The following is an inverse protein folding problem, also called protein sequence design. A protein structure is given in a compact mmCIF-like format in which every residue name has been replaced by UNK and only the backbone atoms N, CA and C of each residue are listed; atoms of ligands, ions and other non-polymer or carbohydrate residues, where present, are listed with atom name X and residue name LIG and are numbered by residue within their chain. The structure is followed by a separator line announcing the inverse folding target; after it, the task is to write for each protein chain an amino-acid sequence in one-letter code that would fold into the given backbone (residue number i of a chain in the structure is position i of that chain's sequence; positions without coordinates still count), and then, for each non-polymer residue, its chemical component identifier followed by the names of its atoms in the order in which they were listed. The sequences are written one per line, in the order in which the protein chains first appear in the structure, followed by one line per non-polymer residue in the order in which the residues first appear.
data_IF_867031208577
#
_entry.id   IF_867031208577
#
_cell.length_a   1.000
_cell.length_b   1.000
_cell.length_c   1.000
_cell.angle_alpha   90.00
_cell.angle_beta   90.00
_cell.angle_gamma   90.00
#
_symmetry.space_group_name_H-M   'P 1'
#
loop_
_entity.id
_entity.type
_entity.pdbx_description
1 polymer ?
#
# COMPACT_ATOMS: atom_id res chain seq x y z
N UNK A 1 16.37 -13.61 0.14
CA UNK A 1 16.20 -12.42 0.36
C UNK A 1 15.37 -11.77 -0.36
N UNK A 2 13.99 -11.40 -0.01
CA UNK A 2 12.97 -10.97 -0.52
C UNK A 2 13.22 -9.56 -0.70
N UNK A 3 14.28 -9.01 -0.71
CA UNK A 3 14.27 -7.93 -1.64
C UNK A 3 15.59 -7.64 -2.36
N UNK A 4 16.00 -7.43 -3.75
CA UNK A 4 16.95 -7.25 -4.34
C UNK A 4 18.11 -5.95 -3.30
N UNK A 5 17.70 -5.08 -3.16
CA UNK A 5 18.09 -4.12 -2.31
C UNK A 5 18.49 -4.70 -0.84
N UNK A 6 18.20 -5.88 0.16
CA UNK A 6 18.90 -6.73 0.78
C UNK A 6 19.66 -7.80 0.43
N UNK A 7 19.13 -8.20 -0.54
CA UNK A 7 20.56 -8.80 -1.17
C UNK A 7 21.90 -8.15 -1.36
N UNK A 8 21.94 -7.10 -2.01
CA UNK A 8 23.04 -6.39 -2.10
C UNK A 8 23.60 -5.46 -1.11
N UNK A 9 22.65 -5.11 -0.04
CA UNK A 9 23.04 -5.07 1.33
C UNK A 9 24.10 -6.37 2.18
N UNK A 10 23.09 -7.27 1.65
CA UNK A 10 24.58 -8.62 2.61
C UNK A 10 25.69 -8.98 1.79
N UNK A 11 25.63 -8.80 0.11
CA UNK A 11 26.66 -8.72 -0.58
C UNK A 11 28.16 -7.91 -0.13
N UNK A 12 27.45 -6.53 -0.01
CA UNK A 12 28.03 -5.51 0.31
C UNK A 12 28.59 -5.59 1.68
N UNK A 13 28.04 -5.52 2.33
CA UNK A 13 28.21 -5.46 4.44
C UNK A 13 28.92 -6.60 4.36
N UNK A 14 28.64 -7.84 4.02
CA UNK A 14 28.96 -8.97 4.83
C UNK A 14 30.09 -9.90 3.60
N UNK A 15 30.67 -9.33 2.64
CA UNK A 15 31.47 -9.09 1.55
C UNK A 15 32.80 -10.36 2.09
N UNK A 16 33.22 -9.89 3.13
CA UNK A 16 34.32 -10.80 3.82
C UNK A 16 33.91 -12.77 4.15
N UNK A 17 32.41 -12.87 4.65
CA UNK A 17 31.73 -13.97 4.67
C UNK A 17 31.40 -15.07 3.18
N UNK A 18 31.42 -13.84 2.14
CA UNK A 18 31.50 -14.76 0.63
C UNK A 18 30.15 -14.90 0.74
N UNK A 19 29.02 -14.14 1.09
CA UNK A 19 27.83 -15.12 1.56
C UNK A 19 27.22 -15.58 0.17
N UNK A 20 26.53 -16.60 0.20
CA UNK A 20 25.77 -16.78 -1.08
C UNK A 20 24.03 -16.45 -0.88
N UNK A 21 23.78 -15.85 -1.55
CA UNK A 21 22.30 -15.02 -1.68
C UNK A 21 21.44 -15.06 -3.32
N UNK A 22 20.22 -15.60 -2.99
CA UNK A 22 19.15 -15.29 -3.86
C UNK A 22 18.40 -14.97 -3.51
N UNK A 23 17.62 -13.65 -4.33
CA UNK A 23 16.29 -13.15 -4.50
C UNK A 23 15.35 -13.51 -5.11
N UNK A 24 14.52 -13.65 -3.91
CA UNK A 24 13.19 -14.21 -4.12
C UNK A 24 12.25 -13.68 -3.32
N UNK A 25 11.19 -12.98 -3.93
CA UNK A 25 10.26 -11.88 -3.39
C UNK A 25 9.12 -12.64 -2.63
N UNK A 26 8.42 -12.02 -2.41
CA UNK A 26 6.31 -12.75 -1.79
C UNK A 26 5.86 -12.70 -3.28
N UNK A 27 4.82 -13.32 -3.17
CA UNK A 27 3.78 -13.25 -3.88
C UNK A 27 2.83 -12.89 -3.67
N UNK A 28 1.64 -12.50 -4.25
CA UNK A 28 0.38 -12.09 -4.54
C UNK A 28 -0.63 -12.57 -5.11
N UNK A 29 -1.69 -12.75 -5.03
CA UNK A 29 -2.93 -12.97 -5.45
C UNK A 29 -3.32 -11.58 -6.27
N UNK A 30 -3.81 -12.11 -7.50
CA UNK A 30 -4.18 -11.07 -8.97
C UNK A 30 -5.69 -11.05 -8.95
N UNK A 31 -6.65 -12.00 -8.50
CA UNK A 31 -7.80 -12.38 -8.48
C UNK A 31 -8.72 -10.93 -8.00
N UNK A 32 -9.68 -10.71 -8.43
CA UNK A 32 -10.64 -9.80 -8.39
C UNK A 32 -11.43 -10.35 -7.28
N UNK A 33 -11.91 -9.55 -6.58
CA UNK A 33 -13.17 -9.69 -5.77
C UNK A 33 -14.17 -10.23 -6.08
N UNK A 34 -14.79 -11.32 -5.57
CA UNK A 34 -16.30 -11.73 -5.92
C UNK A 34 -16.99 -11.10 -5.27
N UNK A 35 -17.06 -10.07 -4.91
CA UNK A 35 -18.44 -9.24 -4.16
C UNK A 35 -18.49 -8.27 -5.15
N UNK A 36 -19.71 -7.73 -4.95
CA UNK A 36 -20.25 -6.60 -5.54
C UNK A 36 -21.15 -5.33 -4.85
N UNK A 37 -21.03 -4.36 -5.31
CA UNK A 37 -21.76 -3.63 -4.90
C UNK A 37 -23.01 -3.81 -3.99
N UNK A 38 -24.33 -4.65 -4.66
CA UNK A 38 -24.96 -5.22 -3.97
C UNK A 38 -24.94 -5.85 -2.94
N UNK A 39 -23.93 -6.40 -2.70
CA UNK A 39 -23.87 -7.62 -1.52
C UNK A 39 -24.20 -6.81 -0.44
N UNK A 40 -24.73 -7.08 1.18
CA UNK A 40 -25.13 -6.58 2.45
C UNK A 40 -23.96 -6.49 3.05
N UNK A 41 -22.66 -7.31 2.86
CA UNK A 41 -21.64 -7.14 3.72
C UNK A 41 -20.73 -5.76 2.65
N UNK A 42 -20.85 -5.45 1.96
CA UNK A 42 -20.10 -4.22 1.14
C UNK A 42 -20.97 -3.59 1.56
N UNK A 43 -22.24 -3.13 1.23
CA UNK A 43 -23.37 -2.17 1.99
C UNK A 43 -23.05 -2.03 3.19
N UNK A 44 -23.15 -2.42 4.17
CA UNK A 44 -23.06 -2.70 5.92
C UNK A 44 -21.84 -1.88 6.08
N UNK A 45 -20.36 -2.50 5.32
CA UNK A 45 -19.27 -1.78 5.93
C UNK A 45 -19.63 -0.31 5.57
N UNK A 46 -19.45 0.18 4.12
CA UNK A 46 -19.17 1.55 4.13
C UNK A 46 -20.47 2.31 4.38
N UNK A 47 -21.48 2.11 5.16
CA UNK A 47 -22.66 2.47 5.52
C UNK A 47 -21.86 2.67 7.06
N UNK A 48 -21.17 1.59 7.83
CA UNK A 48 -21.05 1.33 8.80
C UNK A 48 -20.02 2.36 9.00
N UNK A 49 -19.11 2.79 8.28
CA UNK A 49 -17.97 3.65 7.88
C UNK A 49 -17.60 4.92 7.51
N UNK A 50 -18.82 5.57 7.30
CA UNK A 50 -19.63 6.40 6.49
C UNK A 50 -18.34 6.65 4.86
N UNK A 51 -18.18 5.80 4.59
CA UNK A 51 -17.41 5.84 3.30
C UNK A 51 -18.02 5.57 2.23
N UNK A 52 -17.70 6.04 0.75
CA UNK A 52 -18.14 6.03 -0.13
C UNK A 52 -17.02 5.53 -1.27
N UNK A 53 -17.68 4.66 -2.34
CA UNK A 53 -16.76 3.83 -3.05
C UNK A 53 -15.90 4.72 -4.06
N UNK A 54 -14.85 4.66 -4.53
CA UNK A 54 -13.99 6.06 -4.90
C UNK A 54 -13.32 7.54 -4.71
N UNK A 55 -14.16 7.59 -3.09
CA UNK A 55 -14.22 8.75 -2.64
C UNK A 55 -13.11 8.60 -1.40
N UNK A 56 -12.50 8.27 -1.47
CA UNK A 56 -11.18 7.86 -0.74
C UNK A 56 -10.04 7.27 -0.82
N UNK A 57 -8.46 7.72 0.12
CA UNK A 57 -7.40 7.30 -0.07
C UNK A 57 -7.51 6.04 0.82
N UNK A 58 -6.78 4.92 0.71
CA UNK A 58 -6.41 3.77 1.63
C UNK A 58 -5.47 3.47 1.77
N UNK A 59 -4.96 3.04 3.16
CA UNK A 59 -3.80 2.65 3.52
C UNK A 59 -4.37 1.28 4.40
N UNK A 60 -3.33 0.54 4.16
CA UNK A 60 -3.63 -0.81 4.43
C UNK A 60 -2.05 -1.24 5.50
N UNK A 61 -1.92 -1.65 6.66
CA UNK A 61 -0.76 -2.20 7.39
C UNK A 61 -0.98 -2.08 8.61
N UNK A 62 0.21 -2.77 9.32
CA UNK A 62 0.25 -2.72 10.94
C UNK A 62 0.45 -1.23 11.42
N UNK A 63 0.09 -0.83 12.40
CA UNK A 63 -0.03 0.60 13.06
C UNK A 63 1.42 0.83 13.88
N UNK A 64 1.88 0.99 13.00
CA UNK A 64 3.83 1.33 13.57
C UNK A 64 4.59 2.37 13.03
N UNK A 65 4.90 2.96 14.08
CA UNK A 65 5.93 4.29 13.15
C UNK A 65 6.50 4.33 11.82
N UNK A 66 7.35 2.99 11.52
CA UNK A 66 7.89 3.02 10.13
C UNK A 66 6.93 2.73 9.06
N UNK A 67 5.91 3.18 9.07
CA UNK A 67 4.61 3.04 8.23
C UNK A 67 4.02 4.57 7.92
N UNK A 68 5.00 5.30 8.65
CA UNK A 68 4.81 7.03 8.33
C UNK A 68 3.16 6.98 8.76
N UNK A 69 3.11 6.86 9.39
CA UNK A 69 1.50 7.25 9.70
C UNK A 69 0.99 8.69 9.84
N UNK A 70 2.12 9.17 10.57
CA UNK A 70 2.30 10.52 11.05
C UNK A 70 2.35 11.40 9.68
N UNK A 71 3.26 10.97 8.77
CA UNK A 71 3.44 11.55 7.87
C UNK A 71 2.64 11.65 6.71
N UNK A 72 2.00 10.65 6.34
CA UNK A 72 0.43 10.87 5.81
C UNK A 72 -0.53 11.24 6.62
N UNK A 73 -0.76 11.31 7.64
CA UNK A 73 -2.13 12.08 7.85
C UNK A 73 -1.97 13.80 8.23
N UNK A 74 -0.94 14.18 8.40
CA UNK A 74 -0.35 15.28 8.39
C UNK A 74 -0.27 15.72 7.10
N UNK A 75 0.32 15.71 6.45
CA UNK A 75 -0.41 15.56 4.49
C UNK A 75 -1.27 15.99 4.27
N UNK A 76 -2.08 14.85 4.37
CA UNK A 76 -3.43 14.63 3.65
C UNK A 76 -3.95 15.64 4.63
N UNK A 77 -3.92 16.29 5.77
CA UNK A 77 -4.91 17.32 6.42
C UNK A 77 -4.36 18.70 6.12
N UNK A 78 -3.45 18.49 5.30
CA UNK A 78 -2.67 19.85 4.84
C UNK A 78 -3.47 19.66 3.40
N UNK A 79 -3.89 18.91 2.42
CA UNK A 79 -4.30 18.85 1.55
C UNK A 79 -5.93 19.40 1.54
N UNK A 80 -6.49 20.18 0.25
CA UNK A 80 -7.62 20.43 -0.03
C UNK A 80 -8.57 19.61 -0.94
N UNK A 81 -8.16 18.30 -0.28
CA UNK A 81 -9.11 17.12 -0.95
C UNK A 81 -10.76 16.79 -0.03
N UNK A 82 -11.32 16.66 -0.59
CA UNK A 82 -12.68 16.33 0.22
C UNK A 82 -12.96 14.67 0.09
N UNK A 83 -11.79 13.58 -0.37
CA UNK A 83 -12.50 12.55 -0.29
C UNK A 83 -11.65 12.48 1.39
N UNK A 84 -12.12 11.06 1.73
CA UNK A 84 -11.95 10.37 3.09
C UNK A 84 -10.65 10.09 3.02
N UNK A 85 -9.63 9.60 4.20
CA UNK A 85 -8.35 9.18 4.22
C UNK A 85 -8.73 8.16 5.46
N UNK A 86 -9.08 6.55 4.66
CA UNK A 86 -9.59 5.33 5.15
C UNK A 86 -7.85 4.55 5.43
N UNK A 87 -8.04 4.72 7.36
CA UNK A 87 -6.80 3.46 7.43
C UNK A 87 -7.45 2.34 8.21
N UNK A 88 -7.13 0.96 7.27
CA UNK A 88 -7.35 -0.15 7.73
C UNK A 88 -5.67 -0.81 8.41
N UNK A 89 -6.34 -0.50 9.71
CA UNK A 89 -4.91 -0.72 10.63
C UNK A 89 -5.94 -1.68 12.01
N UNK A 90 -4.83 -2.68 12.72
CA UNK A 90 -5.22 -2.78 14.14
C UNK A 90 -4.56 -1.62 15.00
N UNK A 91 -5.75 -0.76 15.50
CA UNK A 91 -5.32 0.64 16.28
C UNK A 91 -5.70 -0.09 17.65
N UNK A 92 -4.70 -0.08 18.24
CA UNK A 92 -4.56 -0.30 19.89
C UNK A 92 -3.89 0.64 20.64
N UNK A 93 -4.92 1.58 21.06
CA UNK A 93 -4.74 2.65 22.52
C UNK A 93 -3.61 2.36 23.16
N UNK A 94 -2.33 2.77 22.32
CA UNK A 94 -1.02 2.48 22.62
C UNK A 94 -0.34 3.85 22.75
N UNK A 95 1.26 3.84 23.35
CA UNK A 95 1.97 5.41 23.40
C UNK A 95 1.83 5.96 21.82
N UNK A 96 2.17 5.21 20.99
CA UNK A 96 2.35 5.64 19.65
C UNK A 96 0.77 6.52 18.93
N UNK A 97 -0.44 5.95 19.15
CA UNK A 97 -1.44 6.43 19.09
C UNK A 97 -1.54 7.86 19.94
N UNK A 98 -1.18 8.20 21.39
CA UNK A 98 -1.85 9.01 22.06
C UNK A 98 -0.61 10.17 21.57
N UNK A 99 0.72 9.66 21.06
CA UNK A 99 1.43 11.00 20.72
C UNK A 99 0.96 11.07 19.43
N UNK A 100 0.49 9.66 18.18
CA UNK A 100 0.15 10.67 16.82
C UNK A 100 -1.08 11.30 17.08
N UNK A 101 -1.80 11.37 18.02
CA UNK A 101 -3.18 12.24 18.05
C UNK A 101 -2.74 13.41 18.75
N UNK A 102 -1.80 13.65 19.74
CA UNK A 102 -1.69 14.82 20.00
C UNK A 102 -0.89 15.99 18.79
N UNK A 103 -0.15 15.08 18.12
CA UNK A 103 1.41 15.89 16.94
C UNK A 103 0.35 16.23 16.35
N UNK A 104 -1.26 15.18 15.64
CA UNK A 104 -1.66 15.90 14.50
C UNK A 104 -2.94 16.30 14.76
N UNK A 105 -3.62 16.01 15.53
CA UNK A 105 -4.84 16.60 15.74
C UNK A 105 -5.78 15.99 15.00
N UNK A 106 -5.84 14.85 14.54
CA UNK A 106 -6.55 13.75 13.26
C UNK A 106 -7.67 14.13 13.90
N UNK A 107 -8.24 13.53 15.47
CA UNK A 107 -9.68 13.70 15.64
C UNK A 107 -10.58 14.44 15.17
N UNK A 108 -10.06 15.40 14.98
CA UNK A 108 -10.66 16.86 14.61
C UNK A 108 -11.20 16.79 12.94
N UNK A 109 -10.32 16.44 12.25
CA UNK A 109 -10.56 16.01 10.76
C UNK A 109 -11.73 15.11 10.29
N UNK A 110 -12.69 15.50 10.22
CA UNK A 110 -14.10 14.10 9.55
C UNK A 110 -13.82 13.42 8.43
N UNK A 111 -12.51 13.52 7.76
CA UNK A 111 -12.10 12.72 6.82
C UNK A 111 -11.06 11.77 7.27
N UNK A 112 -9.86 11.52 8.61
CA UNK A 112 -9.68 10.62 8.78
C UNK A 112 -10.14 9.69 9.16
N UNK A 113 -10.51 8.42 8.84
CA UNK A 113 -11.06 7.19 9.07
C UNK A 113 -10.40 6.31 9.89
N UNK A 114 -10.48 6.08 10.83
CA UNK A 114 -9.29 4.76 11.12
C UNK A 114 -10.86 3.80 11.84
N UNK A 115 -11.06 2.55 10.54
CA UNK A 115 -12.19 1.80 10.23
C UNK A 115 -11.90 0.26 11.19
N UNK A 116 -10.37 0.30 11.62
CA UNK A 116 -10.33 -1.15 12.31
C UNK A 116 -9.41 -1.90 11.30
N UNK A 117 -9.74 -3.88 11.40
CA UNK A 117 -8.86 -4.44 11.09
C UNK A 117 -10.53 -4.88 10.14
N UNK A 118 -9.87 -5.72 8.79
CA UNK A 118 -11.08 -6.33 8.15
C UNK A 118 -10.45 -7.68 7.69
N UNK A 119 -10.49 -8.53 8.51
CA UNK A 119 -10.34 -10.29 8.26
C UNK A 119 -11.08 -10.48 7.09
N UNK A 120 -12.28 -10.11 6.63
CA UNK A 120 -13.23 -10.84 5.21
C UNK A 120 -11.78 -9.97 4.10
N UNK A 121 -11.22 -11.29 3.50
CA UNK A 121 -10.17 -11.01 2.45
C UNK A 121 -11.23 -10.66 1.27
N UNK A 122 -12.30 -11.19 0.97
CA UNK A 122 -12.99 -11.12 -0.46
C UNK A 122 -13.51 -9.03 -0.11
N UNK A 123 -14.04 -8.83 1.30
CA UNK A 123 -14.53 -7.67 0.99
C UNK A 123 -13.09 -6.81 1.44
N UNK A 124 -11.95 -6.96 2.01
CA UNK A 124 -11.03 -6.15 1.51
C UNK A 124 -10.17 -6.19 0.23
N UNK A 125 -10.26 -7.00 -0.56
CA UNK A 125 -10.36 -7.20 -2.02
C UNK A 125 -11.20 -5.91 -2.42
N UNK A 126 -12.17 -5.43 -2.52
CA UNK A 126 -13.08 -4.63 -2.82
C UNK A 126 -12.86 -3.91 -2.41
N UNK A 127 -12.48 -3.77 -1.60
CA UNK A 127 -12.03 -2.08 -0.81
C UNK A 127 -10.84 -1.79 -1.36
N UNK A 128 -10.18 -2.31 -1.46
CA UNK A 128 -8.96 -1.59 -2.45
C UNK A 128 -9.23 -1.55 -3.93
N UNK A 129 -10.08 -2.20 -4.81
CA UNK A 129 -10.55 -2.02 -5.84
C UNK A 129 -11.33 -0.73 -6.19
N UNK A 130 -12.01 -0.71 -4.87
CA UNK A 130 -12.83 0.60 -4.83
C UNK A 130 -12.37 2.19 -4.69
N UNK A 131 -11.03 2.03 -3.56
CA UNK A 131 -10.64 2.91 -3.19
C UNK A 131 -9.69 3.87 -4.67
N UNK A 132 -10.05 5.36 -4.21
CA UNK A 132 -9.48 6.04 -5.26
C UNK A 132 -8.01 6.10 -5.77
N UNK A 133 -7.53 5.61 -4.30
CA UNK A 133 -6.05 5.38 -4.54
C UNK A 133 -5.20 5.12 -3.24
N UNK A 134 -4.33 4.43 -2.95
CA UNK A 134 -3.52 3.75 -1.80
C UNK A 134 -2.20 4.55 -1.54
N UNK A 135 -2.21 4.75 -0.62
CA UNK A 135 -1.09 5.34 0.37
C UNK A 135 -0.08 4.20 0.77
N UNK A 136 1.60 4.14 0.28
CA UNK A 136 2.00 3.21 1.25
C UNK A 136 3.25 4.00 1.77
N UNK A 137 3.54 3.98 2.81
CA UNK A 137 4.61 4.95 3.63
C UNK A 137 5.45 4.12 4.42
N UNK A 138 5.67 2.93 4.35
CA UNK A 138 6.38 1.84 4.72
C UNK A 138 8.07 2.20 4.02
N UNK A 139 8.70 2.67 5.19
CA UNK A 139 10.27 3.07 4.89
C UNK A 139 11.13 1.92 5.05
N UNK A 140 11.30 0.89 5.87
CA UNK A 140 12.33 0.03 6.26
C UNK A 140 11.53 -1.43 5.66
N UNK A 141 12.14 -2.63 4.76
CA UNK A 141 11.99 -3.39 4.97
C UNK A 141 12.38 -4.25 3.35
N UNK A 142 11.80 -5.52 3.16
CA UNK A 142 11.82 -5.87 1.51
C UNK A 142 10.82 -5.86 0.70
N UNK A 143 9.99 -6.93 -0.40
CA UNK A 143 8.84 -6.87 -0.56
C UNK A 143 7.91 -6.77 0.49
N UNK A 144 6.57 -5.65 0.61
CA UNK A 144 5.55 -5.65 1.39
C UNK A 144 4.29 -6.38 0.73
N UNK A 145 3.86 -7.56 1.71
CA UNK A 145 2.72 -7.69 0.91
C UNK A 145 1.66 -7.18 0.71
N UNK A 146 1.59 -6.18 1.84
CA UNK A 146 0.14 -5.46 1.35
C UNK A 146 0.37 -4.39 0.31
N UNK A 147 1.65 -3.87 -0.16
CA UNK A 147 1.88 -3.60 -1.58
C UNK A 147 1.92 -4.23 -2.40
N UNK A 148 2.31 -5.21 -2.44
CA UNK A 148 1.91 -5.81 -3.83
C UNK A 148 0.37 -6.31 -3.97
N UNK A 149 -0.34 -6.46 -2.93
CA UNK A 149 -1.89 -6.11 -2.98
C UNK A 149 -2.62 -5.35 -3.45
N UNK A 150 -2.00 -4.32 -2.80
CA UNK A 150 -2.69 -3.06 -3.83
C UNK A 150 -2.18 -2.12 -5.16
N UNK A 151 -1.13 -3.03 -5.60
CA UNK A 151 -0.75 -2.42 -6.72
C UNK A 151 -1.55 -3.63 -7.60
N UNK A 152 -1.74 -4.33 -7.46
CA UNK A 152 -2.80 -6.10 -8.07
C UNK A 152 -3.88 -5.62 -8.08
N UNK A 153 -4.57 -4.58 -7.03
CA UNK A 153 -5.80 -4.13 -7.11
C UNK A 153 -5.99 -2.86 -7.17
N UNK A 154 -5.47 -1.63 -6.70
CA UNK A 154 -5.65 -0.33 -6.79
C UNK A 154 -5.40 0.12 -8.04
N UNK A 155 -6.16 1.18 -8.47
CA UNK A 155 -5.41 1.65 -10.13
C UNK A 155 -4.47 3.09 -9.52
N UNK A 156 -4.16 3.67 -8.50
CA UNK A 156 -3.47 4.62 -8.16
C UNK A 156 -2.77 4.24 -7.00
N UNK A 157 -1.24 3.97 -7.13
CA UNK A 157 -0.92 3.71 -5.84
C UNK A 157 0.17 5.12 -5.62
N UNK A 158 0.26 5.84 -4.81
CA UNK A 158 0.90 6.90 -3.90
C UNK A 158 2.19 6.30 -2.96
N UNK A 159 3.25 5.81 -3.66
CA UNK A 159 4.46 5.13 -2.59
C UNK A 159 5.33 6.00 -1.82
N UNK A 160 5.76 5.76 -0.41
CA UNK A 160 7.14 6.74 -0.23
C UNK A 160 8.40 6.33 -1.16
N UNK A 161 8.70 7.47 -1.35
CA UNK A 161 10.21 7.48 -2.43
C UNK A 161 11.60 6.86 -1.38
N UNK A 162 11.12 5.30 -1.51
CA UNK A 162 12.58 4.65 -1.24
C UNK A 162 12.97 3.40 -2.03
N UNK A 163 14.00 3.11 -1.38
CA UNK A 163 14.31 2.17 -2.61
C UNK A 163 13.73 0.98 -2.73
N UNK A 164 13.12 0.31 -1.56
CA UNK A 164 12.53 -0.89 -1.35
C UNK A 164 10.89 -0.17 -2.46
N UNK A 165 10.28 0.37 -2.21
CA UNK A 165 9.23 0.73 -3.27
C UNK A 165 9.52 1.08 -4.49
N UNK A 166 10.54 1.76 -4.55
CA UNK A 166 10.68 1.51 -5.95
C UNK A 166 11.24 -0.09 -6.62
N UNK A 167 11.90 -0.30 -6.32
CA UNK A 167 11.75 -2.10 -6.81
C UNK A 167 10.55 -2.42 -7.07
N UNK A 168 9.50 -2.25 -5.93
CA UNK A 168 8.51 -2.89 -6.18
C UNK A 168 7.65 -2.17 -7.34
N UNK A 169 7.41 -0.90 -7.32
CA UNK A 169 6.51 -0.25 -7.56
C UNK A 169 6.77 -0.04 -9.60
N UNK A 170 8.15 0.35 -9.58
CA UNK A 170 8.71 0.60 -10.72
C UNK A 170 8.15 2.08 -11.15
N UNK A 171 7.35 2.10 -12.99
CA UNK A 171 6.84 3.18 -13.19
C UNK A 171 5.10 3.24 -12.94
N UNK A 172 4.66 2.03 -13.06
CA UNK A 172 3.52 1.14 -11.94
C UNK A 172 2.72 2.29 -10.81
N UNK A 173 3.74 3.30 -10.30
CA UNK A 173 3.37 4.41 -9.02
C UNK A 173 3.48 5.55 -9.06
N UNK A 174 2.85 6.49 -8.58
CA UNK A 174 3.61 7.96 -7.70
C UNK A 174 4.72 7.72 -6.48
N UNK A 175 5.55 8.58 -6.99
CA UNK A 175 6.02 8.57 -5.70
C UNK A 175 6.54 9.95 -4.79
N UNK A 176 6.27 10.06 -3.69
CA UNK A 176 6.32 11.14 -2.69
C UNK A 176 7.24 10.90 -2.01
N UNK A 177 8.01 12.35 -1.44
CA UNK A 177 8.81 12.26 0.04
C UNK A 177 7.67 12.92 0.83
N UNK A 178 8.52 12.94 2.07
CA UNK A 178 7.52 13.24 3.07
C UNK A 178 7.22 14.08 3.67
N UNK A 179 7.74 15.63 2.55
CA UNK A 179 6.83 16.91 2.46
C UNK A 179 6.16 17.87 1.45
N UNK A 180 5.79 16.20 0.49
CA UNK A 180 5.32 16.57 -0.80
C UNK A 180 3.98 15.76 -1.04
N UNK A 181 3.48 15.03 -0.36
CA UNK A 181 2.30 13.96 0.04
C UNK A 181 1.19 15.04 -0.61
N UNK A 182 0.80 16.29 0.52
CA UNK A 182 -0.01 17.28 0.15
C UNK A 182 -0.33 17.75 -1.48
N UNK A 183 0.83 17.96 -1.55
CA UNK A 183 0.62 18.17 -3.05
C UNK A 183 0.44 17.32 -4.28
N UNK A 184 0.95 16.26 -3.74
CA UNK A 184 0.98 15.27 -4.95
C UNK A 184 -0.47 14.74 -5.14
N UNK A 185 -1.29 14.51 -3.63
CA UNK A 185 -2.90 14.36 -3.33
C UNK A 185 -3.92 15.33 -4.23
N UNK A 186 -3.37 16.81 -4.31
CA UNK A 186 -3.88 17.63 -4.88
C UNK A 186 -3.79 17.37 -6.42
N UNK A 187 -2.83 16.87 -7.14
CA UNK A 187 -2.05 17.01 -8.81
C UNK A 187 -2.78 15.51 -9.06
N UNK A 188 -3.08 14.61 -8.00
CA UNK A 188 -3.39 13.20 -8.65
C UNK A 188 -4.94 13.53 -9.27
N UNK A 189 -5.80 14.07 -8.18
CA UNK A 189 -7.36 14.54 -8.30
C UNK A 189 -7.36 15.08 -9.43
N UNK A 190 -6.32 15.72 -9.93
CA UNK A 190 -6.39 16.45 -11.38
C UNK A 190 -6.16 15.60 -12.56
N UNK A 191 -5.44 14.14 -12.18
CA UNK A 191 -5.60 13.68 -13.32
C UNK A 191 -6.37 12.82 -14.23
N UNK A 192 -6.37 12.90 -15.42
CA UNK A 192 -7.88 12.54 -15.98
C UNK A 192 -7.64 10.86 -16.34
N UNK A 193 -8.34 9.81 -16.75
CA UNK A 193 -8.97 8.26 -16.35
C UNK A 193 -8.47 7.55 -17.77
N UNK A 194 -7.54 7.94 -18.32
CA UNK A 194 -6.63 7.92 -19.54
C UNK A 194 -4.98 7.62 -18.68
N UNK A 195 -4.64 8.90 -18.01
CA UNK A 195 -3.80 8.97 -17.10
C UNK A 195 -3.37 7.60 -15.70
N UNK A 196 -4.52 7.62 -15.31
CA UNK A 196 -5.16 6.88 -14.27
C UNK A 196 -4.85 5.38 -14.97
N UNK A 197 -5.37 5.17 -15.70
CA UNK A 197 -5.24 3.78 -16.44
C UNK A 197 -4.15 3.19 -17.09
N UNK A 198 -3.57 4.17 -17.50
CA UNK A 198 -1.76 3.80 -17.38
C UNK A 198 -1.05 3.30 -16.70
N UNK A 199 -1.44 4.43 -15.42
CA UNK A 199 -0.71 3.38 -14.65
C UNK A 199 -1.18 2.21 -13.69
N UNK A 200 -2.41 1.89 -13.88
CA UNK A 200 -3.08 0.77 -13.67
C UNK A 200 -2.72 -0.17 -14.45
N UNK A 201 -2.73 -0.20 -15.49
CA UNK A 201 -2.28 -1.20 -16.50
C UNK A 201 -0.35 -1.43 -16.23
N UNK A 202 0.45 -0.66 -15.97
CA UNK A 202 1.87 -0.97 -15.47
C UNK A 202 2.04 -1.54 -14.25
N UNK A 203 0.92 -0.84 -13.25
CA UNK A 203 0.92 -1.61 -11.86
C UNK A 203 1.23 -3.33 -12.10
N UNK A 204 -0.41 -3.39 -12.72
CA UNK A 204 -0.81 -4.72 -13.49
C UNK A 204 0.36 -5.57 -13.95
N UNK A 205 0.51 -5.09 -14.74
CA UNK A 205 1.56 -5.62 -16.03
C UNK A 205 2.82 -6.26 -14.92
N UNK A 206 3.45 -5.19 -13.89
CA UNK A 206 4.36 -5.65 -13.23
C UNK A 206 4.36 -6.72 -11.68
N UNK A 207 2.81 -6.48 -11.53
CA UNK A 207 2.33 -7.75 -10.80
C UNK A 207 2.32 -8.89 -11.27
N UNK A 208 2.22 -9.00 -12.30
CA UNK A 208 1.96 -10.34 -12.86
C UNK A 208 3.04 -10.90 -14.10
N UNK A 209 3.74 -9.82 -14.46
CA UNK A 209 5.07 -10.21 -14.50
C UNK A 209 6.30 -11.06 -13.63
N UNK A 210 6.63 -10.47 -12.23
CA UNK A 210 7.32 -10.57 -11.00
C UNK A 210 6.76 -11.29 -9.85
N UNK A 211 5.38 -10.88 -9.58
CA UNK A 211 5.17 -11.26 -7.92
C UNK A 211 3.80 -12.19 -7.99
N UNK A 212 3.54 -13.07 -9.06
CA UNK A 212 2.34 -13.86 -8.86
C UNK A 212 2.96 -15.37 -7.96
N UNK A 213 2.08 -15.80 -7.01
CA UNK A 213 2.86 -16.65 -6.76
C UNK A 213 3.17 -18.16 -7.44
N UNK A 214 2.64 -18.29 -8.56
CA UNK A 214 3.24 -19.17 -9.53
C UNK A 214 4.46 -18.93 -10.14
N UNK A 215 5.02 -17.78 -9.93
CA UNK A 215 6.20 -17.36 -10.41
C UNK A 215 7.16 -17.80 -9.42
N UNK A 216 6.92 -17.49 -8.18
CA UNK A 216 7.68 -17.34 -6.67
C UNK A 216 7.74 -19.03 -6.56
N UNK A 217 6.39 -19.52 -6.60
CA UNK A 217 6.73 -20.97 -6.28
C UNK A 217 8.19 -21.36 -7.34
N UNK A 218 8.02 -21.25 -8.67
CA UNK A 218 8.84 -21.97 -9.72
C UNK A 218 10.30 -21.40 -9.25
N UNK A 219 10.51 -19.86 -8.44
CA UNK A 219 11.95 -19.47 -8.38
C UNK A 219 12.38 -20.52 -7.14
N UNK A 220 11.46 -20.93 -5.96
CA UNK A 220 12.11 -21.57 -5.19
C UNK A 220 12.18 -22.68 -5.36
N UNK A 221 11.52 -23.53 -6.00
CA UNK A 221 11.78 -25.16 -6.78
C UNK A 221 13.13 -25.29 -7.28
N UNK A 222 13.63 -23.58 -8.29
CA UNK A 222 14.74 -23.56 -8.86
C UNK A 222 15.85 -23.92 -7.76
N UNK A 223 15.89 -23.18 -6.51
CA UNK A 223 16.72 -22.91 -5.46
C UNK A 223 16.86 -24.56 -4.96
N UNK A 224 15.85 -25.55 -5.04
CA UNK A 224 15.98 -26.48 -4.03
C UNK A 224 15.99 -27.86 -4.98
N UNK A 225 16.53 -27.57 -6.50
CA UNK A 225 16.34 -28.26 -7.50
C UNK A 225 17.87 -28.75 -7.93
N UNK A 226 18.66 -28.45 -7.04
CA UNK A 226 20.63 -28.16 -7.53
C UNK A 226 20.94 -29.06 -6.35
#
# INVERSE_FOLDING_TARGET
CDSKNIEKYIQEDYKQYQPKTTYIAYGTDTSKSVLKSEDEKVRNWYQEKGVAENEYYLVVGRFVPENNYETMIREFMKSNSKKDFVLITNVEQNKFYDQLLKDTGFDKDPRAKFVGTVYDQELLKYIRENAFAYFHGHEVGGTNPSLLEALASTKLNLLLDVGFNREVGEDGAIYWKKDELARIIEEVERLDESAISELDEKSSQRIADAFTWEKIVSDYEEVFIV
#
